data_IF_753659497176
#
_entry.id   IF_753659497176
#
_cell.length_a   1.000
_cell.length_b   1.000
_cell.length_c   1.000
_cell.angle_alpha   90.00
_cell.angle_beta   90.00
_cell.angle_gamma   90.00
#
_symmetry.space_group_name_H-M   'P 1'
#
loop_
_entity.id
_entity.type
_entity.pdbx_description
1 polymer ?
#
# COMPACT_ATOMS: atom_id res chain seq x y z
N UNK A 1 -18.86 -2.31 -1.50
CA UNK A 1 -18.56 -0.73 -2.52
C UNK A 1 -17.14 -1.05 -2.57
N UNK A 2 -16.65 -1.04 -2.20
CA UNK A 2 -14.97 -1.27 -2.31
C UNK A 2 -14.82 -1.96 -3.54
N UNK A 3 -14.77 -3.08 -3.83
CA UNK A 3 -15.05 -3.53 -4.93
C UNK A 3 -15.56 -3.46 -6.31
N UNK A 4 -16.05 -2.61 -6.26
CA UNK A 4 -17.08 -2.16 -7.50
C UNK A 4 -15.91 -0.55 -7.78
N UNK A 5 -15.38 -0.29 -7.08
CA UNK A 5 -14.91 1.13 -6.84
C UNK A 5 -13.41 0.86 -7.68
N UNK A 6 -12.80 -0.59 -6.93
CA UNK A 6 -11.42 -1.09 -7.41
C UNK A 6 -11.88 -1.57 -9.21
N UNK A 7 -12.89 -1.93 -9.30
CA UNK A 7 -13.07 -2.47 -10.70
C UNK A 7 -13.46 -1.19 -11.56
N UNK A 8 -13.87 -0.20 -11.21
CA UNK A 8 -14.00 0.79 -11.69
C UNK A 8 -13.18 1.94 -12.33
N UNK A 9 -12.03 1.76 -11.37
CA UNK A 9 -10.64 2.54 -11.19
C UNK A 9 -9.94 1.92 -12.34
N UNK A 10 -10.13 0.14 -12.52
CA UNK A 10 -9.11 -0.30 -13.21
C UNK A 10 -10.30 -0.34 -14.75
N UNK A 11 -11.18 0.13 -15.11
CA UNK A 11 -12.22 -0.04 -16.15
C UNK A 11 -11.47 1.49 -16.71
N UNK A 12 -11.93 2.53 -16.15
CA UNK A 12 -11.22 3.82 -16.39
C UNK A 12 -9.55 3.96 -16.81
N UNK A 13 -8.67 2.48 -16.28
CA UNK A 13 -7.38 2.79 -16.93
C UNK A 13 -6.67 3.54 -15.83
N UNK A 14 -7.43 3.77 -14.11
CA UNK A 14 -6.69 4.47 -13.30
C UNK A 14 -5.95 3.13 -12.07
N UNK A 15 -4.84 3.44 -11.42
CA UNK A 15 -4.39 2.80 -10.67
C UNK A 15 -4.98 3.04 -9.00
N UNK A 16 -5.36 2.25 -8.17
CA UNK A 16 -6.24 2.06 -7.16
C UNK A 16 -5.58 2.22 -5.66
N UNK A 17 -5.53 2.93 -4.80
CA UNK A 17 -4.49 3.28 -3.53
C UNK A 17 -6.03 3.19 -2.65
N UNK A 18 -5.94 2.04 -1.62
CA UNK A 18 -6.89 1.39 -0.48
C UNK A 18 -6.00 2.36 0.75
N UNK A 19 -6.91 3.33 1.24
CA UNK A 19 -6.15 4.09 2.51
C UNK A 19 -6.78 3.62 3.70
N UNK A 20 -5.91 3.50 4.92
CA UNK A 20 -6.84 3.33 6.33
C UNK A 20 -6.55 1.34 6.20
N UNK A 21 -5.43 0.87 5.86
CA UNK A 21 -5.49 -0.52 6.25
C UNK A 21 -4.52 -0.79 7.27
N UNK A 22 -5.28 -1.31 8.54
CA UNK A 22 -4.82 -1.40 9.87
C UNK A 22 -4.46 -2.97 10.01
N UNK A 23 -5.23 -3.72 9.67
CA UNK A 23 -5.18 -5.58 9.77
C UNK A 23 -4.84 -6.34 8.88
N UNK A 24 -3.91 -7.45 8.84
CA UNK A 24 -3.97 -8.30 7.84
C UNK A 24 -5.12 -8.64 7.11
N UNK A 25 -5.96 -9.04 7.80
CA UNK A 25 -7.71 -9.75 7.15
C UNK A 25 -8.01 -8.29 6.02
N UNK A 26 -7.81 -7.02 5.86
CA UNK A 26 -8.04 -6.42 5.14
C UNK A 26 -7.12 -6.36 3.95
N UNK A 27 -5.60 -6.17 4.15
CA UNK A 27 -5.15 -6.20 3.41
C UNK A 27 -5.27 -7.19 2.35
N UNK A 28 -5.75 -8.77 2.91
CA UNK A 28 -5.76 -10.01 2.28
C UNK A 28 -6.95 -9.72 1.24
N UNK A 29 -7.88 -8.94 1.85
CA UNK A 29 -9.48 -9.12 0.95
C UNK A 29 -8.87 -7.62 -0.13
N UNK A 30 -7.74 -6.45 0.07
CA UNK A 30 -8.01 -5.88 -1.07
C UNK A 30 -6.70 -6.46 -1.84
N UNK A 31 -5.71 -6.96 -1.52
CA UNK A 31 -5.27 -8.06 -2.32
C UNK A 31 -6.02 -9.14 -3.38
N UNK A 32 -6.58 -10.06 -2.56
CA UNK A 32 -7.65 -10.50 -3.38
C UNK A 32 -8.84 -10.04 -4.78
N UNK A 33 -8.79 -8.64 -4.15
CA UNK A 33 -9.90 -7.55 -5.30
C UNK A 33 -8.68 -6.59 -5.55
N UNK A 34 -7.26 -7.24 -6.34
CA UNK A 34 -6.06 -6.64 -7.72
C UNK A 34 -6.23 -5.21 -7.21
N UNK A 35 -6.55 -4.65 -5.70
CA UNK A 35 -6.10 -3.45 -5.59
C UNK A 35 -4.46 -3.06 -5.85
N UNK A 36 -3.88 -1.71 -6.43
CA UNK A 36 -3.16 -1.51 -6.72
C UNK A 36 -2.18 -1.68 -5.78
N UNK A 37 -2.10 -0.52 -4.71
CA UNK A 37 -1.89 0.03 -3.68
C UNK A 37 -2.70 0.08 -2.40
N UNK A 38 -1.98 -0.32 -1.44
CA UNK A 38 -2.03 -0.18 -0.07
C UNK A 38 -1.64 0.79 0.50
N UNK A 39 -1.93 2.14 1.50
CA UNK A 39 -1.35 2.64 2.58
C UNK A 39 -2.43 2.38 3.95
N UNK A 40 -1.51 2.50 5.27
CA UNK A 40 -2.10 2.50 6.56
C UNK A 40 -1.09 1.95 7.43
N UNK A 41 -1.62 1.67 8.75
CA UNK A 41 -0.84 1.97 10.24
C UNK A 41 -0.73 0.26 9.98
N UNK A 42 -0.82 -0.79 8.90
CA UNK A 42 -0.10 -2.17 9.29
C UNK A 42 0.98 -2.02 8.42
N UNK A 43 0.96 -1.06 7.68
CA UNK A 43 2.13 -1.08 6.90
C UNK A 43 3.60 -0.30 7.42
N UNK A 44 3.27 1.16 8.01
CA UNK A 44 3.87 1.83 8.58
C UNK A 44 2.90 3.62 9.26
N UNK A 45 3.06 3.65 10.47
CA UNK A 45 2.61 5.12 10.94
C UNK A 45 3.50 6.11 10.04
N UNK A 46 2.72 7.21 10.03
CA UNK A 46 3.26 8.69 9.25
C UNK A 46 4.82 8.64 9.82
N UNK A 47 5.65 9.79 9.11
CA UNK A 47 6.75 9.65 9.46
C UNK A 47 7.40 10.72 9.28
N UNK A 48 7.97 11.85 10.16
CA UNK A 48 8.62 12.94 9.80
C UNK A 48 9.55 12.40 9.02
N UNK A 49 10.26 13.65 8.07
CA UNK A 49 11.06 13.51 6.70
C UNK A 49 11.93 13.12 7.15
N UNK A 50 13.16 12.82 8.29
CA UNK A 50 14.33 12.76 8.28
C UNK A 50 14.15 10.81 9.03
N UNK A 51 12.97 11.13 9.26
CA UNK A 51 12.82 9.20 9.81
C UNK A 51 12.74 8.67 8.40
N UNK A 52 11.85 9.06 7.54
CA UNK A 52 11.38 8.30 6.59
C UNK A 52 12.85 8.51 5.61
N UNK A 53 13.65 9.59 5.44
CA UNK A 53 14.55 9.37 4.45
C UNK A 53 15.67 8.20 5.18
N UNK A 54 15.62 8.47 6.58
CA UNK A 54 16.38 7.16 7.16
C UNK A 54 15.89 5.61 6.59
N UNK A 55 14.64 5.15 6.90
CA UNK A 55 14.00 4.26 6.80
C UNK A 55 14.33 3.98 4.77
N UNK A 56 14.05 4.88 4.02
CA UNK A 56 14.17 4.97 2.98
C UNK A 56 15.47 3.92 2.54
N UNK A 57 16.95 4.67 2.97
CA UNK A 57 17.81 4.26 2.95
C UNK A 57 18.37 2.55 3.49
N UNK A 58 17.83 1.92 4.90
CA UNK A 58 17.87 1.07 5.22
C UNK A 58 17.07 0.24 4.16
N UNK A 59 15.90 0.50 3.27
CA UNK A 59 15.59 -0.15 2.34
C UNK A 59 16.25 -0.97 0.86
N UNK A 60 16.93 0.55 0.72
CA UNK A 60 17.49 0.30 -0.56
C UNK A 60 19.05 -1.03 0.01
N UNK A 61 19.83 -0.84 1.16
CA UNK A 61 20.82 -1.47 1.01
C UNK A 61 20.14 -3.20 1.15
N UNK A 62 19.27 -3.24 1.95
CA UNK A 62 18.41 -4.43 2.01
C UNK A 62 18.11 -5.31 0.84
N UNK A 63 17.75 -4.26 -0.25
CA UNK A 63 16.90 -4.73 -1.64
C UNK A 63 18.02 -5.20 -2.84
N UNK A 64 19.24 -5.16 -2.37
CA UNK A 64 20.61 -5.91 -3.25
C UNK A 64 20.79 -7.52 -3.13
N UNK A 65 19.91 -8.12 -2.59
CA UNK A 65 19.99 -10.13 -2.24
C UNK A 65 18.86 -10.65 -2.75
N UNK A 66 18.16 -9.95 -4.14
CA UNK A 66 16.99 -11.14 -4.64
C UNK A 66 17.57 -10.51 -6.21
#
# INVERSE_FOLDING_TARGET
ITRAIIAMGHHLGLEVVAEGVETPAQMKFLNQENCDYIQGYLLARPLPAEAFAAELRKRSTSRSRR
#
